data_IF_559328275066
#
_entry.id   IF_559328275066
#
_cell.length_a   1.000
_cell.length_b   1.000
_cell.length_c   1.000
_cell.angle_alpha   90.00
_cell.angle_beta   90.00
_cell.angle_gamma   90.00
#
_symmetry.space_group_name_H-M   'P 1'
#
loop_
_entity.id
_entity.type
_entity.pdbx_description
1 polymer ?
#
# COMPACT_ATOMS: atom_id res chain seq x y z
N UNK A 1 10.43 -16.14 12.05
CA UNK A 1 10.07 -15.05 13.33
C UNK A 1 8.63 -14.89 12.21
N UNK A 2 7.94 -14.12 13.03
CA UNK A 2 6.29 -13.86 12.50
C UNK A 2 6.20 -12.69 11.75
N UNK A 3 6.23 -12.22 10.57
CA UNK A 3 5.97 -10.86 9.73
C UNK A 3 4.66 -10.54 9.68
N UNK A 4 3.82 -9.27 9.96
CA UNK A 4 2.58 -8.99 9.70
C UNK A 4 3.07 -7.70 8.82
N UNK A 5 1.86 -7.83 7.70
CA UNK A 5 1.98 -7.29 6.00
C UNK A 5 0.79 -6.61 6.28
N UNK A 6 0.59 -5.52 5.64
CA UNK A 6 -0.51 -4.33 5.48
C UNK A 6 -0.93 -4.23 3.96
N UNK A 7 -2.01 -4.68 4.00
CA UNK A 7 -2.66 -4.64 2.19
C UNK A 7 -2.40 -2.25 2.11
N UNK A 8 -2.20 -2.32 0.63
CA UNK A 8 -2.73 -1.62 0.13
C UNK A 8 -4.09 -1.40 -0.94
N UNK A 9 -3.86 -0.20 -1.27
CA UNK A 9 -5.23 0.34 -2.77
C UNK A 9 -5.44 -1.34 -3.11
N UNK A 10 -6.67 -1.38 -3.82
CA UNK A 10 -7.61 -2.30 -4.39
C UNK A 10 -7.93 -3.93 -3.41
N UNK A 11 -7.69 -3.86 -2.24
CA UNK A 11 -7.87 -4.71 -1.19
C UNK A 11 -9.22 -4.15 -0.10
N UNK A 12 -10.15 -2.87 -0.59
CA UNK A 12 -11.11 -2.78 -0.42
C UNK A 12 -11.80 -3.20 -0.76
N UNK A 13 -13.51 -3.69 0.08
CA UNK A 13 -14.73 -4.19 -0.42
C UNK A 13 -15.84 -3.32 0.74
N UNK A 14 -16.78 -3.29 0.18
CA UNK A 14 -18.06 -3.15 0.86
C UNK A 14 -18.34 -3.55 2.04
N UNK A 15 -18.50 -3.21 3.30
CA UNK A 15 -18.65 -3.56 4.10
C UNK A 15 -17.37 -4.02 5.07
N UNK A 16 -16.61 -3.58 4.79
CA UNK A 16 -15.52 -3.78 5.44
C UNK A 16 -15.24 -2.99 6.82
N UNK A 17 -15.16 -3.51 7.91
CA UNK A 17 -14.36 -3.00 9.14
C UNK A 17 -16.24 -3.27 9.87
N UNK A 18 -17.16 -3.30 9.00
CA UNK A 18 -18.09 -3.65 10.13
C UNK A 18 -18.37 -4.85 11.45
N UNK A 19 -17.41 -5.80 10.93
CA UNK A 19 -17.50 -6.71 12.03
C UNK A 19 -16.70 -6.33 13.24
N UNK A 20 -15.55 -5.68 12.56
CA UNK A 20 -14.84 -4.82 13.90
C UNK A 20 -15.93 -3.81 14.81
N UNK A 21 -16.13 -3.30 14.39
CA UNK A 21 -17.04 -2.18 14.60
C UNK A 21 -18.17 -2.38 15.48
N UNK A 22 -18.83 -3.91 15.22
CA UNK A 22 -19.85 -4.35 16.38
C UNK A 22 -19.80 -5.10 17.08
N UNK A 23 -18.16 -5.88 16.87
CA UNK A 23 -17.64 -6.78 17.77
C UNK A 23 -16.51 -6.19 19.02
N UNK A 24 -16.24 -5.15 18.60
CA UNK A 24 -15.20 -4.73 19.96
C UNK A 24 -15.53 -2.97 20.21
N UNK A 25 -15.69 -3.03 21.44
CA UNK A 25 -15.77 -1.17 22.06
C UNK A 25 -14.76 -0.54 21.23
N UNK A 26 -13.06 -1.24 21.76
CA UNK A 26 -12.12 -0.45 21.57
C UNK A 26 -12.20 -0.01 19.60
N UNK A 27 -12.77 -1.01 18.80
CA UNK A 27 -13.11 -0.54 17.21
C UNK A 27 -13.77 0.24 16.98
N UNK A 28 -14.95 0.27 17.82
CA UNK A 28 -16.06 1.41 17.46
C UNK A 28 -15.52 2.83 17.83
N UNK A 29 -14.64 2.85 19.29
CA UNK A 29 -14.73 4.20 19.63
C UNK A 29 -12.99 4.65 18.68
N UNK A 30 -12.59 3.72 17.91
CA UNK A 30 -11.47 4.02 17.18
C UNK A 30 -11.99 4.48 15.46
N UNK A 31 -13.01 4.23 15.25
CA UNK A 31 -13.77 4.35 14.67
C UNK A 31 -14.57 5.87 14.55
N UNK A 32 -15.85 5.75 15.35
CA UNK A 32 -15.68 7.26 15.79
C UNK A 32 -14.67 8.08 15.97
N UNK A 33 -13.48 8.10 16.53
CA UNK A 33 -12.64 9.29 16.56
C UNK A 33 -11.95 9.38 15.18
N UNK A 34 -11.93 8.16 14.32
CA UNK A 34 -11.53 8.66 13.06
C UNK A 34 -12.35 9.35 12.11
N UNK A 35 -13.65 9.18 12.26
CA UNK A 35 -14.69 10.18 11.87
C UNK A 35 -14.81 11.36 12.22
N UNK A 36 -14.18 11.71 13.29
CA UNK A 36 -14.03 13.31 13.62
C UNK A 36 -12.79 14.06 13.44
N UNK A 37 -11.37 13.17 12.93
CA UNK A 37 -10.17 13.68 12.53
C UNK A 37 -10.44 13.29 11.41
N UNK A 38 -11.47 12.99 10.44
CA UNK A 38 -11.32 13.31 8.63
C UNK A 38 -12.68 14.18 8.58
N UNK A 39 -13.72 14.91 9.44
CA UNK A 39 -14.70 15.75 9.38
C UNK A 39 -15.73 15.14 8.59
N UNK A 40 -15.64 13.76 8.60
CA UNK A 40 -17.22 13.32 8.01
C UNK A 40 -16.94 11.50 7.99
N UNK A 41 -18.14 11.06 8.37
CA UNK A 41 -18.42 9.59 8.36
C UNK A 41 -17.99 8.96 7.77
N UNK A 42 -16.59 8.14 7.52
CA UNK A 42 -15.92 7.33 6.62
C UNK A 42 -16.46 6.20 6.84
N UNK A 43 -17.53 5.83 8.16
CA UNK A 43 -17.42 4.42 8.25
C UNK A 43 -19.11 4.15 7.69
N UNK A 44 -19.53 5.50 7.47
CA UNK A 44 -20.88 4.98 6.10
C UNK A 44 -20.53 4.22 4.88
N UNK A 45 -19.64 4.57 4.34
CA UNK A 45 -19.01 4.36 3.06
C UNK A 45 -18.20 3.12 3.25
N UNK A 46 -17.39 3.07 4.13
CA UNK A 46 -17.05 1.52 4.39
C UNK A 46 -18.44 0.81 4.52
N UNK A 47 -19.40 0.69 5.52
CA UNK A 47 -20.46 -0.51 5.89
C UNK A 47 -21.32 -0.42 4.68
N UNK A 48 -22.20 0.62 3.92
CA UNK A 48 -23.06 0.81 3.29
C UNK A 48 -23.09 1.12 2.07
N UNK A 49 -21.57 2.12 1.90
CA UNK A 49 -21.67 2.81 0.66
C UNK A 49 -21.29 1.67 -0.72
N UNK A 50 -21.50 2.37 -1.69
CA UNK A 50 -21.07 1.79 -3.14
C UNK A 50 -19.96 1.70 -2.99
N UNK A 51 -19.89 0.66 -3.67
CA UNK A 51 -18.05 0.18 -4.27
C UNK A 51 -17.43 1.22 -5.41
N UNK A 52 -18.23 2.55 -6.17
CA UNK A 52 -17.90 3.47 -6.81
C UNK A 52 -17.38 4.38 -5.33
N UNK A 53 -17.79 4.69 -4.40
CA UNK A 53 -17.48 5.55 -3.00
C UNK A 53 -16.42 5.17 -2.73
N UNK A 54 -16.25 3.95 -2.38
CA UNK A 54 -15.54 3.35 -1.84
C UNK A 54 -13.79 3.39 -3.01
N UNK A 55 -14.07 3.40 -4.45
CA UNK A 55 -13.11 3.87 -5.04
C UNK A 55 -11.91 4.90 -4.95
N UNK A 56 -12.70 6.19 -4.58
CA UNK A 56 -12.19 7.30 -4.55
C UNK A 56 -11.25 7.04 -3.94
N UNK A 57 -10.07 7.87 -4.70
CA UNK A 57 -8.71 7.54 -3.41
C UNK A 57 -8.55 8.44 -2.13
N UNK A 58 -9.43 9.52 -2.12
CA UNK A 58 -9.55 10.26 -0.89
C UNK A 58 -10.79 9.32 0.25
N UNK A 59 -11.04 8.37 0.14
CA UNK A 59 -12.07 7.12 0.94
C UNK A 59 -11.47 5.59 0.90
N UNK A 60 -10.61 5.63 -0.42
CA UNK A 60 -10.20 4.19 -0.13
C UNK A 60 -9.03 4.02 0.82
N UNK A 61 -8.13 5.03 0.56
CA UNK A 61 -6.62 5.04 1.52
C UNK A 61 -7.10 5.10 3.32
N UNK A 62 -7.79 5.97 3.49
CA UNK A 62 -8.28 6.13 4.51
C UNK A 62 -8.89 4.65 5.05
N UNK A 63 -10.12 4.41 4.14
CA UNK A 63 -10.53 3.25 4.64
C UNK A 63 -9.61 2.06 5.17
N UNK A 64 -9.01 1.52 4.27
CA UNK A 64 -8.12 0.57 4.26
C UNK A 64 -6.79 0.67 5.32
N UNK A 65 -6.59 1.79 5.92
CA UNK A 65 -6.00 2.01 6.94
C UNK A 65 -6.58 1.69 8.19
N UNK A 66 -7.72 2.65 8.30
CA UNK A 66 -8.84 2.33 9.75
C UNK A 66 -8.67 0.72 9.92
N UNK A 67 -9.11 0.24 8.59
CA UNK A 67 -9.55 -1.53 8.68
C UNK A 67 -7.82 -2.26 9.23
N UNK A 68 -6.87 -1.85 8.87
CA UNK A 68 -5.63 -2.39 9.12
C UNK A 68 -5.22 -2.20 10.56
N UNK A 69 -5.21 -0.80 10.55
CA UNK A 69 -4.93 -0.40 12.08
C UNK A 69 -5.32 -1.00 13.35
N UNK A 70 -6.55 -0.37 13.33
CA UNK A 70 -7.62 -1.14 14.53
C UNK A 70 -7.92 -2.24 14.57
N UNK A 71 -7.56 -3.72 13.52
CA UNK A 71 -7.41 -4.54 13.36
C UNK A 71 -6.37 -5.02 14.41
N UNK A 72 -5.34 -4.34 13.94
CA UNK A 72 -3.57 -4.91 14.58
C UNK A 72 -3.91 -4.38 16.53
N UNK A 73 -4.98 -3.70 16.48
CA UNK A 73 -5.31 -3.23 17.59
C UNK A 73 -5.65 -3.54 18.99
N UNK A 74 -6.78 -4.58 17.77
CA UNK A 74 -7.73 -5.34 18.77
C UNK A 74 -7.81 -6.47 18.95
N UNK A 75 -6.13 -7.19 17.99
CA UNK A 75 -5.38 -8.16 18.10
C UNK A 75 -4.99 -8.08 19.35
N UNK A 76 -4.50 -7.11 19.87
CA UNK A 76 -3.60 -7.14 21.53
C UNK A 76 -2.62 -7.52 21.22
N UNK A 77 -2.73 -8.85 22.43
CA UNK A 77 -1.45 -9.38 22.78
C UNK A 77 -1.30 -10.47 21.80
N UNK A 78 -2.37 -10.95 20.88
CA UNK A 78 -1.65 -11.23 19.95
C UNK A 78 -1.24 -11.16 18.99
N UNK A 79 -1.10 -9.97 18.57
CA UNK A 79 0.04 -8.89 17.77
C UNK A 79 1.22 -8.93 18.09
N UNK A 80 2.26 -9.85 17.93
CA UNK A 80 3.24 -9.42 18.36
C UNK A 80 4.19 -9.44 17.06
N UNK A 81 4.43 -8.62 16.26
CA UNK A 81 5.59 -8.17 15.37
C UNK A 81 6.88 -8.28 15.80
N UNK A 82 7.75 -9.21 14.69
CA UNK A 82 9.37 -9.56 15.11
C UNK A 82 9.95 -8.16 13.83
N UNK A 83 8.86 -8.43 12.44
CA UNK A 83 8.90 -7.37 11.08
C UNK A 83 7.43 -7.09 10.92
N UNK A 84 7.54 -6.00 10.45
CA UNK A 84 6.72 -5.35 9.36
C UNK A 84 6.23 -5.07 8.06
N UNK A 85 5.80 -5.22 7.28
CA UNK A 85 5.72 -4.10 5.91
C UNK A 85 4.89 -4.06 5.51
N UNK A 86 4.62 -3.20 4.55
CA UNK A 86 3.43 -2.53 3.84
C UNK A 86 3.11 -2.21 2.57
N UNK A 87 2.38 -2.69 1.75
CA UNK A 87 2.16 -2.18 0.15
C UNK A 87 1.77 -1.13 0.09
N UNK A 88 2.53 -0.03 -0.21
CA UNK A 88 2.83 1.50 -0.57
C UNK A 88 2.02 2.08 0.55
N UNK A 89 0.44 2.44 0.38
CA UNK A 89 -0.38 2.84 1.65
C UNK A 89 -0.59 1.92 2.76
N UNK A 90 -0.23 0.90 2.72
CA UNK A 90 -0.32 -0.23 3.89
C UNK A 90 1.48 -0.15 4.29
N UNK A 91 2.60 0.34 4.12
CA UNK A 91 3.25 0.91 4.20
C UNK A 91 3.39 1.72 5.66
N UNK A 92 2.53 3.13 5.61
CA UNK A 92 1.81 4.03 7.06
C UNK A 92 1.20 2.95 8.11
N UNK A 93 0.33 2.06 7.68
CA UNK A 93 -0.37 1.11 8.65
C UNK A 93 0.23 0.51 9.77
N UNK A 94 1.80 -0.19 8.44
CA UNK A 94 3.02 -0.84 9.16
C UNK A 94 3.60 0.01 10.41
N UNK A 95 3.42 1.31 10.02
CA UNK A 95 5.09 2.54 10.77
C UNK A 95 3.94 2.44 12.18
N UNK A 96 2.56 2.95 12.51
CA UNK A 96 1.78 3.02 13.15
C UNK A 96 1.49 1.54 14.01
N UNK A 97 1.51 0.00 13.12
CA UNK A 97 1.85 -1.13 14.04
C UNK A 97 3.12 -1.35 14.39
N UNK A 98 4.04 -0.88 14.59
CA UNK A 98 5.50 -0.76 14.56
C UNK A 98 5.69 0.51 15.28
N UNK A 99 5.02 1.35 15.69
CA UNK A 99 4.85 2.03 17.04
C UNK A 99 5.54 3.25 16.76
N UNK A 100 5.70 3.47 15.21
CA UNK A 100 6.47 4.55 14.74
C UNK A 100 5.72 5.83 14.70
N UNK A 101 4.68 5.83 14.03
CA UNK A 101 3.18 6.94 14.23
C UNK A 101 2.39 6.39 15.14
N UNK A 102 1.55 7.16 15.92
CA UNK A 102 0.60 7.42 16.49
C UNK A 102 -0.91 7.28 15.73
N UNK A 103 -2.06 6.32 15.67
CA UNK A 103 -2.88 6.40 14.98
C UNK A 103 -3.58 7.67 14.73
N UNK A 104 -3.43 9.06 15.40
CA UNK A 104 -3.70 10.06 15.21
C UNK A 104 -3.19 10.75 13.83
N UNK A 105 -1.93 10.48 14.04
CA UNK A 105 -1.02 11.03 13.30
C UNK A 105 -0.83 10.01 11.43
N UNK A 106 -1.23 9.02 11.83
CA UNK A 106 -1.00 7.92 10.88
C UNK A 106 -2.44 8.15 9.51
N UNK A 107 -3.28 8.22 10.52
CA UNK A 107 -4.40 8.90 9.87
C UNK A 107 -4.73 10.15 9.10
N UNK A 108 -4.30 11.16 9.74
CA UNK A 108 -4.07 12.67 9.30
C UNK A 108 -2.93 12.23 7.66
N UNK A 109 -2.08 11.74 8.08
CA UNK A 109 -0.96 11.51 7.22
C UNK A 109 -1.84 11.02 5.51
N UNK A 110 -1.70 9.40 5.93
CA UNK A 110 -2.84 9.13 4.61
C UNK A 110 -4.40 9.78 4.07
N UNK A 111 -4.78 10.70 5.02
CA UNK A 111 -5.45 11.45 4.51
C UNK A 111 -4.94 12.90 3.67
N UNK A 112 -3.80 13.18 4.03
CA UNK A 112 -2.88 14.31 3.38
C UNK A 112 -2.77 13.66 1.76
N UNK A 113 -2.07 12.58 1.87
CA UNK A 113 -2.01 11.79 1.01
C UNK A 113 -2.38 11.38 -0.06
N UNK A 114 -3.47 10.93 0.37
CA UNK A 114 -4.74 10.57 -0.79
C UNK A 114 -5.15 11.78 -1.70
N UNK A 115 -5.56 12.92 -0.47
CA UNK A 115 -5.86 14.44 -1.20
C UNK A 115 -4.99 15.01 -2.44
N UNK A 116 -3.40 14.56 -1.72
CA UNK A 116 -2.14 15.39 -2.77
C UNK A 116 -2.19 14.27 -3.77
N UNK A 117 -2.67 13.16 -3.60
CA UNK A 117 -2.06 11.88 -4.94
C UNK A 117 -3.59 12.16 -5.83
N UNK A 118 -4.75 12.46 -5.48
CA UNK A 118 -6.02 13.36 -6.08
C UNK A 118 -5.50 14.21 -7.19
N UNK A 119 -4.89 15.60 -6.22
CA UNK A 119 -5.08 16.68 -6.81
C UNK A 119 -3.69 16.33 -7.78
N UNK A 120 -2.69 15.49 -7.78
CA UNK A 120 -1.65 15.27 -8.97
C UNK A 120 -2.56 14.90 -10.20
N UNK A 121 -3.36 13.49 -9.92
CA UNK A 121 -4.10 13.08 -10.76
C UNK A 121 -4.52 13.88 -11.82
N UNK A 122 -4.97 15.09 -10.95
CA UNK A 122 -6.17 16.12 -11.86
C UNK A 122 -5.10 17.32 -13.02
N UNK A 123 -3.95 16.78 -12.88
CA UNK A 123 -2.97 17.87 -13.34
C UNK A 123 -2.42 17.36 -14.84
N UNK A 124 -2.27 16.15 -14.98
CA UNK A 124 -1.88 15.73 -16.18
C UNK A 124 -2.61 13.95 -16.28
N UNK A 125 -3.44 13.85 -17.65
CA UNK A 125 -3.79 12.31 -17.83
C UNK A 125 -3.01 11.47 -17.70
N UNK A 126 -2.93 10.63 -16.65
CA UNK A 126 -2.06 9.22 -16.23
C UNK A 126 -2.94 7.80 -16.08
N UNK A 127 -2.12 7.10 -15.87
CA UNK A 127 -2.74 5.51 -15.55
C UNK A 127 -2.24 4.70 -14.78
N UNK A 128 -1.90 3.63 -14.95
CA UNK A 128 -1.23 2.28 -14.49
C UNK A 128 -1.73 1.25 -15.34
N UNK A 129 -1.06 0.20 -15.68
CA UNK A 129 -1.08 -1.25 -16.34
C UNK A 129 -0.54 -2.27 -15.79
N UNK A 130 -0.99 -3.41 -15.60
CA UNK A 130 -0.87 -4.81 -14.61
C UNK A 130 -0.48 -5.49 -16.07
N UNK A 131 0.66 -5.66 -15.80
CA UNK A 131 1.49 -6.65 -16.84
C UNK A 131 2.12 -8.32 -15.89
N UNK A 132 1.36 -9.09 -16.91
CA UNK A 132 1.41 -10.72 -16.22
C UNK A 132 2.46 -11.02 -17.39
N UNK A 133 3.08 -12.40 -16.51
CA UNK A 133 3.48 -13.23 -17.52
C UNK A 133 5.22 -13.37 -18.04
N UNK A 134 5.63 -12.10 -17.94
CA UNK A 134 6.88 -11.75 -18.34
C UNK A 134 7.92 -11.28 -16.91
N UNK A 135 9.19 -11.39 -17.21
CA UNK A 135 10.03 -11.27 -16.51
C UNK A 135 10.18 -9.68 -16.26
N UNK A 136 10.48 -9.00 -15.21
CA UNK A 136 10.79 -7.59 -14.76
C UNK A 136 11.89 -7.01 -15.60
N UNK A 137 12.88 -7.67 -15.83
CA UNK A 137 13.85 -6.83 -17.20
C UNK A 137 13.44 -6.35 -18.07
N UNK A 138 12.36 -7.14 -18.73
CA UNK A 138 11.81 -7.23 -20.32
C UNK A 138 10.62 -6.16 -19.82
N UNK A 139 9.60 -5.88 -18.96
CA UNK A 139 8.74 -4.53 -18.71
C UNK A 139 10.03 -3.35 -18.76
N UNK A 140 10.50 -3.45 -18.03
CA UNK A 140 11.46 -2.23 -17.81
C UNK A 140 12.34 -1.60 -19.00
N UNK A 141 13.19 -3.07 -20.00
CA UNK A 141 13.50 -2.46 -21.32
C UNK A 141 12.38 -1.74 -22.01
N UNK A 142 10.80 -2.71 -21.52
CA UNK A 142 10.11 -1.54 -22.76
C UNK A 142 9.76 -0.34 -21.87
N UNK A 143 9.51 0.01 -20.72
CA UNK A 143 9.23 1.18 -20.52
C UNK A 143 10.26 2.13 -20.53
N UNK A 144 11.47 2.05 -20.51
CA UNK A 144 12.68 2.47 -21.39
C UNK A 144 12.70 2.89 -22.75
N UNK A 145 11.95 2.32 -24.01
CA UNK A 145 12.19 2.39 -24.88
C UNK A 145 10.80 3.10 -25.43
N UNK A 146 9.95 3.37 -24.61
CA UNK A 146 8.66 3.92 -25.09
C UNK A 146 9.07 5.40 -24.66
N UNK A 147 8.72 6.33 -25.61
CA UNK A 147 8.49 7.57 -25.73
C UNK A 147 7.40 8.09 -24.41
N UNK A 148 7.82 9.11 -23.73
CA UNK A 148 6.73 9.45 -22.74
C UNK A 148 7.51 9.03 -21.37
N UNK A 149 6.69 9.42 -20.64
CA UNK A 149 6.77 8.92 -18.85
C UNK A 149 5.81 7.82 -18.71
N UNK A 150 6.94 6.13 -18.76
CA UNK A 150 6.33 4.92 -18.26
C UNK A 150 7.35 4.59 -17.55
N UNK A 151 7.21 4.24 -16.39
CA UNK A 151 8.32 3.16 -15.22
C UNK A 151 7.35 2.01 -14.75
N UNK A 152 8.73 1.03 -14.36
CA UNK A 152 7.78 0.16 -13.64
C UNK A 152 7.38 0.64 -12.00
N UNK A 153 6.31 0.41 -11.53
CA UNK A 153 5.79 0.80 -10.47
C UNK A 153 5.51 0.32 -9.47
N UNK A 154 5.11 -1.25 -9.16
CA UNK A 154 5.04 -2.13 -8.26
C UNK A 154 5.49 -3.55 -8.81
N UNK A 155 6.42 -3.62 -8.19
CA UNK A 155 7.30 -5.63 -8.25
C UNK A 155 6.57 -6.13 -7.31
N UNK A 156 5.24 -6.78 -7.74
CA UNK A 156 4.20 -7.62 -7.16
C UNK A 156 4.52 -8.74 -6.51
N UNK A 157 4.91 -9.63 -7.56
CA UNK A 157 5.84 -10.97 -7.33
C UNK A 157 6.13 -11.64 -8.84
N UNK A 158 6.79 -12.43 -9.00
CA UNK A 158 7.41 -12.61 -10.25
C UNK A 158 6.38 -12.94 -10.95
N UNK A 159 6.72 -12.52 -12.38
CA UNK A 159 5.78 -12.16 -13.34
C UNK A 159 4.41 -11.76 -13.21
N UNK A 160 4.46 -10.46 -12.21
CA UNK A 160 3.35 -10.01 -12.07
C UNK A 160 4.21 -8.25 -11.43
N UNK A 161 3.94 -7.32 -12.15
CA UNK A 161 4.40 -6.01 -12.71
C UNK A 161 3.13 -4.49 -13.17
N UNK A 162 3.50 -3.76 -12.16
CA UNK A 162 2.52 -2.69 -12.70
C UNK A 162 3.46 -1.73 -13.24
N UNK A 163 3.04 -1.27 -14.68
CA UNK A 163 3.97 0.39 -14.93
C UNK A 163 2.35 1.44 -14.80
N UNK A 164 3.36 2.56 -14.69
CA UNK A 164 3.11 3.47 -14.22
C UNK A 164 3.32 4.48 -15.03
N UNK A 165 2.49 5.82 -15.73
CA UNK A 165 2.75 7.04 -16.51
C UNK A 165 1.60 7.73 -17.65
N UNK A 166 2.00 8.23 -18.18
CA UNK A 166 1.18 8.71 -19.22
C UNK A 166 0.24 7.59 -20.19
N UNK A 167 -0.86 8.29 -20.15
CA UNK A 167 -1.85 7.51 -20.63
C UNK A 167 -1.23 6.78 -22.30
N UNK A 168 -0.82 7.33 -23.26
CA UNK A 168 -0.81 7.24 -24.52
C UNK A 168 0.63 6.34 -24.55
N UNK A 169 1.71 6.99 -23.38
CA UNK A 169 3.03 5.95 -22.98
C UNK A 169 2.63 4.22 -22.18
N UNK A 170 1.59 4.50 -21.74
CA UNK A 170 0.78 2.93 -21.11
C UNK A 170 0.28 2.22 -22.14
N UNK A 171 -0.56 3.17 -23.05
CA UNK A 171 -1.03 1.98 -24.18
C UNK A 171 0.19 1.73 -25.39
N UNK A 172 1.28 2.47 -25.45
CA UNK A 172 2.28 1.57 -26.52
C UNK A 172 2.82 0.81 -25.64
N UNK A 173 3.12 1.20 -24.75
CA UNK A 173 4.05 0.02 -23.35
C UNK A 173 2.97 -1.19 -23.74
N UNK A 174 1.73 -1.17 -23.44
CA UNK A 174 0.67 -2.09 -23.20
C UNK A 174 1.21 -3.50 -24.43
N UNK A 175 1.12 -2.70 -25.65
CA UNK A 175 0.96 -3.03 -26.89
C UNK A 175 2.51 -3.82 -27.23
N UNK A 176 3.43 -3.13 -26.96
CA UNK A 176 5.00 -3.53 -26.81
C UNK A 176 4.93 -4.73 -26.07
N UNK A 177 4.39 -4.76 -24.68
CA UNK A 177 4.75 -6.01 -23.80
C UNK A 177 3.52 -7.21 -24.52
N UNK A 178 2.68 -6.95 -25.07
CA UNK A 178 2.08 -7.91 -25.31
C UNK A 178 2.89 -9.07 -26.98
N UNK A 179 3.36 -8.35 -27.63
CA UNK A 179 4.33 -8.58 -28.62
C UNK A 179 5.55 -9.26 -27.65
N UNK A 180 6.24 -9.13 -26.94
CA UNK A 180 6.94 -9.55 -26.07
C UNK A 180 7.09 -10.95 -25.42
N UNK A 181 5.31 -11.30 -25.72
CA UNK A 181 4.63 -12.55 -25.08
C UNK A 181 4.11 -12.06 -23.30
N UNK A 182 3.73 -11.21 -23.07
CA UNK A 182 3.20 -10.85 -22.16
C UNK A 182 1.82 -11.78 -21.89
N UNK A 183 1.14 -12.47 -20.78
CA UNK A 183 -0.11 -13.38 -20.98
C UNK A 183 -0.72 -12.38 -21.00
N UNK A 184 -1.01 -10.87 -19.94
CA UNK A 184 -1.62 -9.74 -20.21
C UNK A 184 -0.93 -8.73 -19.98
N UNK A 185 -1.64 -7.28 -20.97
CA UNK A 185 -1.07 -6.12 -20.76
C UNK A 185 -2.43 -5.37 -20.14
N UNK A 186 -3.13 -4.76 -19.09
CA UNK A 186 -4.39 -4.31 -19.03
C UNK A 186 -4.14 -3.01 -17.93
N UNK A 187 -4.65 -2.14 -18.30
CA UNK A 187 -5.03 -0.50 -18.46
C UNK A 187 -5.94 -1.01 -17.04
N UNK A 188 -5.24 -0.28 -15.75
CA UNK A 188 -6.31 -0.28 -14.30
C UNK A 188 -7.05 0.72 -14.23
N UNK A 189 -8.15 0.64 -13.65
CA UNK A 189 -9.08 1.45 -13.85
C UNK A 189 -8.93 2.72 -12.51
N UNK A 190 -7.87 2.97 -12.32
CA UNK A 190 -6.89 4.13 -11.56
C UNK A 190 -6.83 5.63 -12.66
N UNK A 191 -7.09 6.60 -11.81
CA UNK A 191 -6.87 7.77 -12.35
C UNK A 191 -5.84 8.52 -12.35
N UNK A 192 -4.71 7.87 -12.06
CA UNK A 192 -3.24 8.52 -11.72
C UNK A 192 -2.02 7.35 -11.86
N UNK A 193 -0.78 8.46 -12.10
CA UNK A 193 0.04 7.46 -12.42
C UNK A 193 1.04 7.13 -10.82
N UNK A 194 0.53 6.25 -10.25
CA UNK A 194 0.99 6.11 -8.82
C UNK A 194 2.41 5.65 -8.67
N UNK A 195 3.23 6.11 -7.65
CA UNK A 195 4.89 5.41 -7.89
C UNK A 195 5.63 5.83 -8.93
N UNK A 196 5.29 7.30 -10.03
CA UNK A 196 5.89 7.56 -10.96
C UNK A 196 6.58 9.04 -10.70
N UNK A 197 7.53 9.43 -11.61
CA UNK A 197 7.75 10.79 -11.47
C UNK A 197 6.82 11.86 -11.81
N UNK A 198 5.57 11.46 -12.06
CA UNK A 198 4.47 12.44 -12.16
C UNK A 198 3.11 12.53 -10.82
N UNK A 199 4.44 11.93 -10.36
CA UNK A 199 3.53 12.23 -8.49
C UNK A 199 4.34 12.91 -7.65
N UNK A 200 5.35 13.70 -8.23
CA UNK A 200 5.99 14.80 -7.92
C UNK A 200 5.78 15.64 -7.35
N UNK A 201 4.49 16.66 -7.38
CA UNK A 201 3.72 17.21 -6.89
C UNK A 201 2.89 17.22 -5.54
N UNK A 202 2.54 15.79 -5.38
CA UNK A 202 2.11 15.08 -4.56
C UNK A 202 3.26 14.64 -3.48
N UNK A 203 4.29 14.49 -4.07
CA UNK A 203 5.20 14.26 -2.63
C UNK A 203 5.97 15.19 -2.05
N UNK A 204 5.69 16.58 -3.07
CA UNK A 204 6.38 17.81 -2.66
C UNK A 204 4.79 18.29 -1.17
N UNK A 205 4.04 18.20 -1.65
CA UNK A 205 2.66 18.57 -0.40
C UNK A 205 3.25 17.52 0.54
N UNK A 206 3.32 16.70 0.35
CA UNK A 206 3.50 15.09 1.52
C UNK A 206 4.53 15.68 2.65
N UNK A 207 5.44 15.41 2.12
CA UNK A 207 6.74 15.57 2.37
C UNK A 207 6.56 16.58 3.70
N UNK A 208 6.06 17.85 3.47
CA UNK A 208 5.69 19.08 4.20
C UNK A 208 5.26 18.59 5.84
N UNK A 209 3.98 17.67 4.93
CA UNK A 209 3.41 16.98 6.90
C UNK A 209 3.95 16.07 6.99
N UNK A 210 4.71 14.82 6.94
CA UNK A 210 5.98 14.00 6.50
C UNK A 210 7.16 14.95 7.95
N UNK A 211 7.24 15.81 7.14
CA UNK A 211 8.69 16.72 8.04
C UNK A 211 7.75 17.00 9.43
N UNK A 212 6.80 17.66 9.38
CA UNK A 212 6.18 18.42 10.51
C UNK A 212 5.58 17.23 11.91
N UNK A 213 5.36 16.04 11.67
CA UNK A 213 5.01 14.71 11.79
C UNK A 213 6.31 13.83 12.80
N UNK A 214 5.67 14.05 13.99
CA UNK A 214 6.72 13.12 15.00
C UNK A 214 6.57 11.88 14.55
N UNK A 215 7.28 11.45 14.24
CA UNK A 215 8.24 9.57 13.78
C UNK A 215 9.15 9.39 15.57
N UNK A 216 8.49 8.48 15.92
CA UNK A 216 9.12 7.50 16.95
C UNK A 216 10.37 6.31 16.71
N UNK A 217 11.06 6.21 17.23
CA UNK A 217 11.79 4.66 17.01
C UNK A 217 10.85 3.88 17.14
N UNK A 218 10.92 2.77 16.10
CA UNK A 218 10.36 1.42 15.94
C UNK A 218 10.49 0.11 17.01
N UNK A 219 9.38 -0.05 17.27
CA UNK A 219 9.27 -1.79 17.75
C UNK A 219 9.79 -2.77 17.90
N UNK A 220 10.05 -2.83 16.30
CA UNK A 220 10.31 -4.44 15.56
C UNK A 220 11.08 -3.80 14.40
N UNK A 221 11.52 -4.59 13.38
CA UNK A 221 12.31 -4.44 12.09
C UNK A 221 10.88 -3.81 11.09
N UNK A 222 11.41 -2.69 10.26
CA UNK A 222 10.13 -2.02 9.56
C UNK A 222 11.12 -2.50 8.08
N UNK A 223 10.71 -2.72 7.18
CA UNK A 223 10.41 -3.06 5.97
C UNK A 223 9.77 -2.23 4.63
N UNK A 224 10.77 -1.23 4.17
CA UNK A 224 9.97 -0.13 3.24
C UNK A 224 9.76 -0.56 2.00
N UNK A 225 9.21 0.41 1.26
CA UNK A 225 9.05 -0.20 0.01
C UNK A 225 10.12 -0.32 -1.62
N UNK A 226 10.91 1.38 -0.54
CA UNK A 226 11.84 2.01 -1.64
C UNK A 226 13.28 1.31 -1.78
N UNK A 227 13.88 0.96 -0.32
CA UNK A 227 15.06 0.43 -0.18
C UNK A 227 14.92 -1.12 -0.06
N UNK A 228 13.06 -1.47 -0.07
CA UNK A 228 13.41 -3.33 0.36
C UNK A 228 14.12 -3.86 0.76
N UNK A 229 14.32 -2.95 2.28
CA UNK A 229 14.93 -3.87 3.21
C UNK A 229 14.77 -3.37 4.63
N UNK A 230 15.06 -4.12 5.84
CA UNK A 230 14.48 -3.50 7.10
C UNK A 230 15.56 -2.03 7.32
N UNK A 231 14.86 -1.28 8.02
CA UNK A 231 15.46 0.16 8.47
C UNK A 231 14.45 -0.22 9.80
N UNK A 232 15.60 0.20 11.06
CA UNK A 232 15.62 0.34 12.09
C UNK A 232 15.40 2.18 12.95
N UNK A 233 15.78 2.94 12.07
CA UNK A 233 15.71 4.56 12.65
C UNK A 233 14.40 5.12 12.12
N UNK A 234 14.43 6.09 13.12
CA UNK A 234 13.33 7.00 12.72
C UNK A 234 13.09 8.13 11.65
N UNK A 235 14.47 8.34 11.59
CA UNK A 235 15.05 9.20 10.55
C UNK A 235 14.94 8.68 9.30
N UNK A 236 15.58 7.13 8.99
CA UNK A 236 15.68 6.83 7.81
C UNK A 236 14.58 6.55 7.47
N UNK A 237 13.18 6.24 8.35
CA UNK A 237 12.00 5.74 7.70
C UNK A 237 11.52 7.04 7.22
N UNK A 238 11.62 8.40 7.59
CA UNK A 238 10.73 9.46 7.67
C UNK A 238 11.17 9.92 6.56
N UNK A 239 12.81 9.71 5.53
CA UNK A 239 13.24 10.06 4.36
C UNK A 239 12.85 9.17 3.25
N UNK A 240 12.52 7.82 3.75
CA UNK A 240 11.78 6.67 2.44
C UNK A 240 10.59 7.10 2.36
N UNK A 241 9.56 7.36 3.67
CA UNK A 241 8.57 7.79 3.28
C UNK A 241 8.43 8.39 2.29
N UNK A 242 9.04 9.89 2.55
CA UNK A 242 8.86 11.17 1.60
C UNK A 242 9.53 10.51 -0.32
N UNK A 243 10.22 9.71 -0.24
CA UNK A 243 10.60 9.16 -1.36
C UNK A 243 9.42 7.95 -1.85
N UNK A 244 8.75 7.37 -1.43
CA UNK A 244 7.74 6.16 -1.69
C UNK A 244 7.09 6.73 -2.64
N UNK A 245 6.10 8.08 -3.16
CA UNK A 245 5.22 8.23 -3.50
C UNK A 245 5.67 8.46 -5.39
N UNK A 246 7.14 8.73 -5.81
CA UNK A 246 7.57 9.16 -7.06
C UNK A 246 8.49 7.69 -7.06
N UNK A 247 8.57 6.41 -6.06
CA UNK A 247 9.28 5.68 -6.28
C UNK A 247 8.43 4.28 -6.77
N UNK A 248 9.30 3.22 -6.93
CA UNK A 248 9.02 1.86 -7.09
C UNK A 248 8.54 1.41 -5.71
N UNK A 249 7.27 0.24 -5.60
CA UNK A 249 7.24 -0.38 -4.43
C UNK A 249 7.61 -1.75 -4.71
N UNK A 250 8.70 -2.40 -3.78
CA UNK A 250 9.74 -3.42 -4.34
C UNK A 250 9.14 -4.05 -3.50
N UNK A 251 8.10 -4.37 -3.30
CA UNK A 251 7.12 -5.75 -2.71
C UNK A 251 7.59 -7.00 -2.77
N UNK A 252 8.37 -7.79 -3.80
CA UNK A 252 8.94 -9.22 -4.19
C UNK A 252 10.13 -8.93 -3.28
N UNK A 253 10.99 -7.67 -3.38
CA UNK A 253 12.34 -7.57 -3.28
C UNK A 253 11.62 -7.67 -1.18
N UNK A 254 11.28 -6.73 -1.23
CA UNK A 254 10.70 -6.69 0.36
C UNK A 254 10.51 -7.91 0.68
N UNK A 255 9.68 -8.95 0.54
CA UNK A 255 9.42 -10.11 1.05
C UNK A 255 10.56 -10.56 0.91
N UNK A 256 11.59 -10.94 0.30
CA UNK A 256 12.75 -11.74 0.13
C UNK A 256 13.54 -11.76 0.68
N UNK A 257 13.62 -9.88 0.89
CA UNK A 257 14.70 -9.90 2.17
C UNK A 257 13.81 -10.09 3.54
N UNK A 258 12.66 -10.17 3.96
CA UNK A 258 12.10 -10.52 4.79
C UNK A 258 12.23 -11.94 5.18
N UNK A 259 12.00 -12.79 4.08
CA UNK A 259 12.70 -14.10 4.44
C UNK A 259 13.74 -14.81 4.91
N UNK A 260 14.65 -13.73 3.94
CA UNK A 260 16.62 -14.01 4.12
C UNK A 260 16.93 -13.52 5.76
N UNK A 261 15.89 -12.62 5.75
CA UNK A 261 16.13 -12.03 7.67
C UNK A 261 15.27 -13.00 8.57
N UNK A 262 14.59 -14.40 8.06
CA UNK A 262 14.43 -15.50 9.37
C UNK A 262 12.54 -15.21 9.12
N UNK A 263 11.71 -14.20 8.16
CA UNK A 263 11.03 -14.51 7.98
C UNK A 263 9.85 -15.54 7.40
N UNK A 264 9.22 -16.79 8.58
CA UNK A 264 8.41 -17.80 7.86
C UNK A 264 7.20 -18.23 7.97
N UNK A 265 6.52 -16.97 9.13
CA UNK A 265 4.68 -16.34 8.97
C UNK A 265 4.70 -15.42 8.66
N UNK A 266 3.69 -15.37 7.87
CA UNK A 266 3.31 -13.95 7.28
C UNK A 266 1.95 -13.62 7.75
N UNK A 267 1.43 -12.65 8.04
CA UNK A 267 0.63 -12.49 8.84
C UNK A 267 -0.50 -11.02 7.86
N UNK A 268 -0.93 -11.40 7.30
CA UNK A 268 -1.86 -10.18 6.25
C UNK A 268 -3.35 -9.72 7.14
N UNK A 269 -2.90 -8.49 7.90
CA UNK A 269 -3.50 -7.49 8.47
C UNK A 269 -4.23 -6.75 7.68
N UNK A 270 -5.76 -6.61 7.52
CA UNK A 270 -6.32 -5.00 6.46
C UNK A 270 -7.46 -6.56 5.61
N UNK A 271 -8.06 -5.32 5.15
CA UNK A 271 -8.91 -5.86 4.33
C UNK A 271 -8.84 -6.94 3.46
N UNK A 272 -9.43 -7.85 3.08
CA UNK A 272 -8.91 -8.75 1.69
C UNK A 272 -8.06 -9.95 2.02
N UNK A 273 -7.76 -10.34 0.86
CA UNK A 273 -6.38 -11.65 0.66
C UNK A 273 -5.84 -11.39 -0.15
N UNK A 274 -5.21 -9.97 -0.18
CA UNK A 274 -4.40 -9.69 -1.83
C UNK A 274 -2.95 -9.75 -1.37
N UNK A 275 -2.43 -9.90 -0.17
CA UNK A 275 -0.69 -9.94 0.02
C UNK A 275 -0.64 -11.43 0.03
N UNK A 276 -1.67 -12.21 0.37
CA UNK A 276 -1.42 -14.04 0.67
C UNK A 276 -1.25 -14.39 -0.40
N UNK A 277 -2.15 -13.99 -1.56
CA UNK A 277 -2.05 -14.27 -2.92
C UNK A 277 -0.67 -14.23 -3.68
N UNK A 278 -0.15 -12.78 -2.96
CA UNK A 278 1.33 -12.27 -4.37
C UNK A 278 2.34 -13.20 -2.96
N UNK A 279 2.14 -13.59 -1.84
CA UNK A 279 3.53 -14.42 -1.10
C UNK A 279 3.27 -15.70 -1.63
N UNK A 280 2.32 -16.49 -2.01
CA UNK A 280 2.01 -17.59 -2.37
C UNK A 280 3.15 -17.87 -3.44
N UNK A 281 3.05 -16.71 -4.65
CA UNK A 281 3.72 -16.54 -5.92
C UNK A 281 5.61 -16.07 -5.41
N UNK A 282 5.60 -15.09 -4.83
CA UNK A 282 6.98 -15.13 -4.35
C UNK A 282 7.62 -16.19 -3.85
N UNK A 283 7.27 -17.16 -2.56
CA UNK A 283 7.70 -17.75 -2.07
C UNK A 283 6.66 -18.58 -1.46
N UNK A 284 6.37 -19.99 -1.90
CA UNK A 284 5.47 -21.11 -1.46
C UNK A 284 5.76 -22.19 0.12
N UNK A 285 6.81 -21.62 0.36
CA UNK A 285 7.86 -22.72 1.45
C UNK A 285 7.54 -21.91 2.74
N UNK A 286 6.89 -20.15 2.53
CA UNK A 286 6.62 -20.10 3.64
C UNK A 286 5.24 -19.83 3.97
N UNK A 287 4.71 -19.75 4.83
CA UNK A 287 3.05 -19.73 5.79
C UNK A 287 2.44 -18.23 5.50
N UNK A 288 1.16 -18.36 4.68
CA UNK A 288 0.54 -17.30 4.63
C UNK A 288 -0.90 -16.74 5.01
N UNK A 289 -0.97 -16.08 5.93
CA UNK A 289 -2.50 -16.44 6.53
C UNK A 289 -3.01 -14.70 6.94
N UNK A 290 -4.32 -14.61 6.92
CA UNK A 290 -5.12 -13.17 7.14
C UNK A 290 -5.15 -13.72 8.58
N UNK A 291 -5.14 -12.30 9.32
CA UNK A 291 -6.03 -11.56 10.67
C UNK A 291 -7.02 -11.68 10.65
N UNK A 292 -7.50 -12.22 11.63
CA UNK A 292 -9.34 -12.08 11.61
C UNK A 292 -9.82 -12.17 13.68
N UNK A 293 -10.54 -11.25 13.67
CA UNK A 293 -11.53 -11.33 15.15
C UNK A 293 -11.39 -13.22 14.99
N UNK A 294 -10.61 -13.48 16.81
CA UNK A 294 -11.33 -14.77 17.09
C UNK A 294 -13.01 -14.67 17.64
N UNK A 295 -13.59 -15.66 16.67
CA UNK A 295 -15.00 -15.44 17.07
C UNK A 295 -15.04 -16.22 18.53
#
# INVERSE_FOLDING_TARGET
MKAYIFPGQGAQFTGMGLDLYNNSQMAHELFEKANEILGFRITDIMFEGTADQLKQTNVTQPAIFLHSVILAKVLGNSFQPEMVAGHSLGEISALVAAGVLSFEDGLQLVSKRAEAMQKACEIMPSTMAAVLGLDDQIVEEVCDAVDGVVVAANYNCPGQLVISGEVSAIETACELLKEKGARRALVLPVGGAFHSPMMEPAREELAAAIKATKFNEPTCRVYQNVPAKAITTALEIKENLIKQLTAPVKWTQSIQSMIADGGTQFIEVGPGKVLQGLMRKIDRSVEAAGASLEA
#
